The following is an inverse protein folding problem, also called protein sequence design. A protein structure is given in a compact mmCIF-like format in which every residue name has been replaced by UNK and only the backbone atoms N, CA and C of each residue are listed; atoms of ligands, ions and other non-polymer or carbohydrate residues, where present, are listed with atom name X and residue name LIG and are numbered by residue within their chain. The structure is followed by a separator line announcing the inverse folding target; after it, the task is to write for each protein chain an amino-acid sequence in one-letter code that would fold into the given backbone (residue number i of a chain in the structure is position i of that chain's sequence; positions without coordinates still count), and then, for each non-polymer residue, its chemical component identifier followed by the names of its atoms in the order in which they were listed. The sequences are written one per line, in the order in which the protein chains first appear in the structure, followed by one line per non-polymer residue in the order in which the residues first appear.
data_IF_137532389235
#
_entry.id   IF_137532389235
#
_cell.length_a   1.000
_cell.length_b   1.000
_cell.length_c   1.000
_cell.angle_alpha   90.00
_cell.angle_beta   90.00
_cell.angle_gamma   90.00
#
_symmetry.space_group_name_H-M   'P 1'
#
loop_
_entity.id
_entity.type
_entity.pdbx_description
1 polymer ?
#
# COMPACT_ATOMS: atom_id res chain seq x y z
N UNK A 1 -3.46 17.79 -10.64
CA UNK A 1 -2.98 17.10 -10.34
C UNK A 1 -3.46 16.19 -9.48
N UNK A 2 -3.65 15.33 -9.58
CA UNK A 2 -3.57 14.03 -8.25
C UNK A 2 -2.40 13.57 -8.06
N UNK A 3 -1.96 13.49 -7.05
CA UNK A 3 -0.39 12.82 -6.51
C UNK A 3 -0.24 11.32 -6.29
N UNK A 4 -1.42 10.65 -7.31
CA UNK A 4 -0.84 9.47 -8.03
C UNK A 4 -0.28 9.16 -9.07
N UNK A 5 1.26 8.52 -8.49
CA UNK A 5 2.48 8.25 -9.26
C UNK A 5 2.08 6.66 -9.62
N UNK A 6 2.12 6.45 -11.12
CA UNK A 6 2.06 5.42 -11.61
C UNK A 6 2.73 4.28 -11.67
N UNK A 7 3.76 4.83 -10.96
CA UNK A 7 5.56 4.42 -11.24
C UNK A 7 5.86 3.70 -9.53
N UNK A 8 5.31 4.52 -8.83
CA UNK A 8 5.01 3.93 -7.22
C UNK A 8 4.10 3.12 -6.91
N UNK A 9 2.92 3.16 -7.92
CA UNK A 9 1.96 2.25 -7.99
C UNK A 9 1.97 0.62 -7.95
N UNK A 10 3.10 0.78 -9.26
CA UNK A 10 3.25 -0.26 -9.62
C UNK A 10 4.27 -1.08 -8.57
N UNK A 11 5.38 0.27 -7.80
CA UNK A 11 6.35 -1.22 -6.84
C UNK A 11 5.26 -1.68 -5.67
N UNK A 12 3.85 -0.40 -5.33
CA UNK A 12 3.19 -0.90 -4.39
C UNK A 12 2.79 -1.98 -4.44
N UNK A 13 1.84 -2.11 -5.52
CA UNK A 13 1.34 -3.15 -6.05
C UNK A 13 1.93 -4.71 -6.26
N UNK A 14 3.14 -4.96 -6.32
CA UNK A 14 4.02 -5.67 -5.98
C UNK A 14 4.48 -5.75 -5.07
N UNK A 15 4.79 -5.36 -4.19
CA UNK A 15 5.01 -5.82 -2.54
C UNK A 15 3.30 -6.12 -2.05
N UNK A 16 2.32 -5.82 -2.80
CA UNK A 16 1.24 -6.27 -1.78
C UNK A 16 1.00 -7.74 -2.27
N UNK A 17 1.07 -8.09 -3.83
CA UNK A 17 0.90 -8.84 -4.22
C UNK A 17 2.02 -10.20 -3.12
N UNK A 18 2.94 -9.69 -2.99
CA UNK A 18 3.79 -10.64 -2.14
C UNK A 18 3.81 -10.92 -1.00
N UNK A 19 3.12 -9.64 -0.47
CA UNK A 19 2.71 -9.98 1.10
C UNK A 19 1.65 -10.77 1.14
N UNK A 20 0.33 -10.17 0.25
CA UNK A 20 -0.72 -10.62 0.40
C UNK A 20 -0.85 -12.56 0.15
N UNK A 21 -0.31 -12.29 -1.08
CA UNK A 21 -0.47 -13.83 -2.03
C UNK A 21 -1.35 -13.67 -3.22
N UNK A 22 -1.82 -12.31 -3.58
CA UNK A 22 -3.14 -12.47 -4.15
C UNK A 22 -2.73 -12.07 -5.68
N UNK A 23 -3.42 -11.95 -6.89
CA UNK A 23 -3.17 -11.53 -8.25
C UNK A 23 -2.71 -10.14 -8.22
N UNK A 24 -1.96 -10.08 -9.27
CA UNK A 24 -1.91 -8.89 -9.79
C UNK A 24 -2.51 -7.97 -10.76
N UNK A 25 -3.73 -8.81 -11.14
CA UNK A 25 -5.00 -7.86 -11.63
C UNK A 25 -5.81 -8.09 -10.34
N UNK A 26 -5.69 -8.18 -9.22
CA UNK A 26 -6.53 -8.17 -8.09
C UNK A 26 -6.36 -6.35 -7.24
N UNK A 27 -5.09 -6.30 -7.66
CA UNK A 27 -4.56 -4.55 -6.92
C UNK A 27 -4.82 -3.79 -7.99
N UNK A 28 -6.06 -3.05 -7.05
CA UNK A 28 -6.53 -2.04 -8.12
C UNK A 28 -6.54 -0.34 -7.37
N UNK A 29 -6.41 0.77 -7.91
CA UNK A 29 -6.21 2.05 -7.02
C UNK A 29 -7.38 1.83 -5.92
N UNK A 30 -8.52 1.15 -6.16
CA UNK A 30 -9.58 2.00 -5.01
C UNK A 30 -9.89 0.36 -3.92
N UNK A 31 -9.00 -0.72 -4.40
CA UNK A 31 -9.10 -1.61 -3.43
C UNK A 31 -8.79 -1.22 -2.31
N UNK A 32 -9.90 -1.88 -1.40
CA UNK A 32 -9.57 -1.62 0.29
C UNK A 32 -8.75 -2.93 0.69
N UNK A 33 -7.37 -2.79 1.30
CA UNK A 33 -6.56 -3.62 1.93
C UNK A 33 -7.32 -4.87 2.34
N UNK A 34 -8.46 -4.40 3.43
CA UNK A 34 -9.19 -5.26 4.12
C UNK A 34 -9.79 -5.98 3.90
N UNK A 35 -11.12 -5.46 3.30
CA UNK A 35 -12.20 -5.76 2.77
C UNK A 35 -12.17 -6.04 0.83
N UNK A 36 -11.62 -6.11 0.04
CA UNK A 36 -11.28 -5.98 -0.94
C UNK A 36 -10.28 -6.93 -1.05
N UNK A 37 -8.99 -6.98 -0.91
CA UNK A 37 -7.86 -8.16 -0.16
C UNK A 37 -7.67 -8.94 0.67
N UNK A 38 -8.41 -8.90 1.38
CA UNK A 38 -8.57 -9.72 2.17
C UNK A 38 -7.27 -10.18 3.32
N UNK A 39 -7.24 -8.69 4.15
CA UNK A 39 -5.50 -8.35 4.96
C UNK A 39 -5.95 -7.95 5.69
N UNK A 40 -5.62 -8.96 7.57
CA UNK A 40 -6.14 -9.41 7.97
C UNK A 40 -5.24 -7.93 8.95
N UNK A 41 -5.41 -7.76 10.63
CA UNK A 41 -4.55 -6.85 10.80
C UNK A 41 -2.85 -7.00 10.81
N UNK A 42 -2.60 -8.71 10.88
CA UNK A 42 -1.49 -8.47 11.05
C UNK A 42 -0.45 -8.24 9.35
N UNK A 43 -1.71 -8.64 8.76
CA UNK A 43 -1.32 -9.14 7.02
C UNK A 43 -0.71 -7.03 6.50
N UNK A 44 -1.76 -6.33 7.42
CA UNK A 44 -1.63 -4.50 6.90
C UNK A 44 -0.37 -3.97 7.87
N UNK A 45 0.00 -4.46 9.21
CA UNK A 45 1.51 -4.29 9.61
C UNK A 45 2.77 -4.46 8.78
N UNK A 46 2.72 -6.11 8.43
CA UNK A 46 3.67 -6.36 7.33
C UNK A 46 4.03 -5.71 6.26
N UNK A 47 2.96 -5.49 5.67
CA UNK A 47 2.47 -4.85 4.51
C UNK A 47 3.05 -3.22 4.39
N UNK A 48 2.65 -2.63 5.89
CA UNK A 48 3.14 -0.95 5.84
C UNK A 48 4.97 -1.60 6.09
N UNK A 49 5.40 -1.95 6.50
CA UNK A 49 6.44 -2.27 7.01
C UNK A 49 7.30 -2.42 5.47
N UNK A 50 7.15 -3.41 5.02
CA UNK A 50 7.66 -3.67 3.36
C UNK A 50 7.68 -2.28 2.37
N UNK A 51 6.15 -1.66 2.72
CA UNK A 51 6.33 -0.22 2.15
C UNK A 51 7.57 0.30 2.74
N UNK A 52 7.83 0.52 3.99
CA UNK A 52 8.84 1.49 4.70
C UNK A 52 10.49 0.84 4.09
N UNK A 53 10.45 -0.30 4.17
CA UNK A 53 12.11 -0.87 3.75
C UNK A 53 11.85 -0.17 1.81
N UNK A 54 10.94 -0.49 1.55
CA UNK A 54 10.92 -0.73 -0.24
C UNK A 54 11.60 1.06 -0.70
N UNK A 55 10.40 1.64 0.37
CA UNK A 55 10.99 3.37 -0.15
C UNK A 55 11.79 4.16 0.72
N UNK A 56 12.13 3.27 1.63
CA UNK A 56 13.33 3.68 2.61
C UNK A 56 12.51 5.29 3.14
N UNK A 57 11.15 5.28 4.15
CA UNK A 57 10.60 6.15 4.62
C UNK A 57 10.03 5.60 5.80
N UNK A 58 9.22 6.39 6.42
CA UNK A 58 8.99 5.76 8.22
C UNK A 58 7.58 6.41 7.72
N UNK A 59 6.64 5.20 8.43
CA UNK A 59 4.88 5.42 8.42
C UNK A 59 5.15 5.38 9.59
N UNK A 60 4.09 6.50 10.77
CA UNK A 60 3.58 6.07 11.91
C UNK A 60 2.56 5.58 11.64
N UNK A 61 2.29 4.76 13.33
CA UNK A 61 0.97 3.97 13.39
C UNK A 61 -0.41 4.89 12.92
N UNK A 62 -0.58 6.08 13.40
CA UNK A 62 -1.21 6.93 12.75
C UNK A 62 -1.57 7.22 10.96
N UNK A 63 -0.78 7.46 10.48
CA UNK A 63 -0.54 7.80 9.28
C UNK A 63 -1.39 5.69 8.70
N UNK A 64 -0.29 5.05 9.54
CA UNK A 64 -0.47 3.49 9.12
C UNK A 64 -2.88 3.46 8.95
N UNK A 65 -2.75 4.28 10.30
CA UNK A 65 -4.14 3.64 10.38
C UNK A 65 -5.28 4.69 9.28
N UNK A 66 -4.76 5.50 8.43
CA UNK A 66 -5.21 6.24 7.26
C UNK A 66 -5.27 5.44 6.04
N UNK A 67 -4.42 4.56 5.97
CA UNK A 67 -4.04 4.02 4.61
C UNK A 67 -5.13 3.32 4.86
N UNK A 68 -6.17 3.03 3.80
CA UNK A 68 -7.68 2.40 3.75
C UNK A 68 -7.30 1.45 2.35
N UNK A 69 -6.62 2.15 1.13
CA UNK A 69 -6.72 1.52 -0.17
C UNK A 69 -5.72 1.54 -0.82
N UNK A 70 -5.26 1.04 -2.20
CA UNK A 70 -4.06 0.87 -2.37
C UNK A 70 -3.87 2.55 -2.83
N UNK A 71 -4.92 2.80 -3.65
CA UNK A 71 -4.50 4.76 -3.66
C UNK A 71 -4.26 5.77 -2.45
N UNK A 72 -4.61 5.34 -1.14
CA UNK A 72 -4.05 5.61 -0.40
C UNK A 72 -2.70 5.16 0.00
N UNK A 73 -2.15 4.30 -0.31
CA UNK A 73 -1.00 4.40 -0.04
C UNK A 73 0.18 4.82 -1.21
N UNK A 74 -0.46 4.88 -1.88
CA UNK A 74 0.56 5.57 -3.11
C UNK A 74 0.24 6.89 -2.60
N UNK A 75 -0.39 7.55 -2.80
CA UNK A 75 -0.86 9.15 -2.32
C UNK A 75 0.26 9.47 -1.59
N UNK A 76 0.30 8.70 -0.09
CA UNK A 76 0.67 8.78 0.85
C UNK A 76 2.97 8.80 0.66
N UNK A 77 2.93 7.71 -0.07
CA UNK A 77 4.52 7.55 -0.71
C UNK A 77 4.82 8.73 -1.62
N UNK A 78 3.54 8.74 -2.70
CA UNK A 78 4.43 10.22 -3.70
C UNK A 78 4.73 10.97 -2.44
N UNK A 79 3.59 11.61 -1.55
CA UNK A 79 3.53 13.07 -0.53
C UNK A 79 4.78 13.20 0.26
N UNK A 80 5.13 11.69 0.84
CA UNK A 80 6.76 11.34 1.34
C UNK A 80 7.97 11.91 0.78
N UNK A 81 8.00 11.35 -0.42
CA UNK A 81 9.01 11.26 -1.48
C UNK A 81 9.07 12.86 -2.26
#
# INVERSE_FOLDING_TARGET
MGDFDEKIFEKVKTIVVEQLGIGYGDVTPDASFVEDLGADSLDVVELVMALEEEFDLKITDEEAAKIATVRDAVEYITEAL
#
